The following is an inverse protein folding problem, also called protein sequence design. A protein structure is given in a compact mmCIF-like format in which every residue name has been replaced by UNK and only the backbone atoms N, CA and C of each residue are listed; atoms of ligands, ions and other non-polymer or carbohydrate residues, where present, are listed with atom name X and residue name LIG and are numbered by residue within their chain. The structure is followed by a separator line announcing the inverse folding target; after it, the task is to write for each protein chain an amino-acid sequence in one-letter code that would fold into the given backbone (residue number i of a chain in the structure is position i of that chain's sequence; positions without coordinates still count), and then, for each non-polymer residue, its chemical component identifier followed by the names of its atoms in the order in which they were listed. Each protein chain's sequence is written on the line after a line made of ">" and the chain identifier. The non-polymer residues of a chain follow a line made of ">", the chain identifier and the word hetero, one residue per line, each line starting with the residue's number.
data_IF_308883789396
#
_entry.id   IF_308883789396
#
_cell.length_a   1.000
_cell.length_b   1.000
_cell.length_c   1.000
_cell.angle_alpha   90.00
_cell.angle_beta   90.00
_cell.angle_gamma   90.00
#
_symmetry.space_group_name_H-M   'P 1'
#
loop_
_entity.id
_entity.type
_entity.pdbx_description
1 polymer ?
#
# COMPACT_ATOMS: atom_id res chain seq x y z
N UNK A 1 8.18 5.46 18.58
CA UNK A 1 8.79 5.31 17.34
C UNK A 1 9.98 5.08 17.48
N UNK A 2 10.41 5.66 17.06
CA UNK A 2 11.23 5.08 17.39
C UNK A 2 12.63 4.56 16.43
N UNK A 3 12.50 4.12 16.92
CA UNK A 3 13.55 2.99 16.51
C UNK A 3 13.77 2.67 15.82
N UNK A 4 13.49 2.40 15.39
CA UNK A 4 14.11 1.79 14.01
C UNK A 4 13.61 2.46 13.19
N UNK A 5 13.28 3.35 12.62
CA UNK A 5 13.58 3.89 11.66
C UNK A 5 14.51 3.76 10.97
N UNK A 6 14.77 2.61 10.41
CA UNK A 6 15.78 2.86 10.29
C UNK A 6 15.55 2.60 8.80
N UNK A 7 15.69 2.80 8.34
CA UNK A 7 15.77 2.68 7.44
C UNK A 7 15.71 1.96 6.05
N UNK A 8 15.78 2.43 5.66
CA UNK A 8 15.68 1.87 4.78
C UNK A 8 14.51 1.56 4.26
N UNK A 9 14.09 1.83 4.48
CA UNK A 9 13.47 1.71 3.98
C UNK A 9 12.69 0.27 3.30
N UNK A 10 12.58 0.27 3.19
CA UNK A 10 11.84 -0.71 3.42
C UNK A 10 10.48 -1.09 3.53
N UNK A 11 10.07 -1.55 3.79
CA UNK A 11 9.47 -2.00 3.71
C UNK A 11 8.51 -2.29 4.39
N UNK A 12 7.93 -2.63 4.57
CA UNK A 12 7.23 -3.11 5.13
C UNK A 12 6.15 -3.07 5.56
N UNK A 13 5.67 -3.15 6.21
CA UNK A 13 5.16 -3.36 6.62
C UNK A 13 4.47 -2.70 7.48
N UNK A 14 4.07 -2.05 7.12
CA UNK A 14 3.58 -0.63 7.94
C UNK A 14 2.17 -1.30 8.13
N UNK A 15 1.69 -1.09 7.56
CA UNK A 15 0.54 -1.47 7.63
C UNK A 15 0.09 -2.64 8.33
N UNK A 16 0.49 -3.30 8.60
CA UNK A 16 -0.03 -4.42 9.48
C UNK A 16 -0.87 -4.05 10.11
N UNK A 17 -1.00 -4.74 10.33
CA UNK A 17 -2.11 -5.08 11.38
C UNK A 17 -1.92 -5.11 12.05
N UNK A 18 -2.49 -4.87 12.72
CA UNK A 18 -2.64 -4.83 13.86
C UNK A 18 -2.20 -5.30 14.56
N UNK A 19 -2.91 -6.10 14.45
CA UNK A 19 -3.03 -7.31 14.91
C UNK A 19 -2.32 -7.68 15.27
N UNK A 20 -1.24 -8.08 15.12
CA UNK A 20 -0.17 -8.02 15.46
C UNK A 20 0.13 -7.12 16.39
N UNK A 21 0.23 -6.97 16.18
CA UNK A 21 0.45 -6.20 17.47
C UNK A 21 1.65 -5.88 17.22
N UNK A 22 1.58 -5.85 18.34
CA UNK A 22 2.64 -5.61 18.77
C UNK A 22 3.95 -5.27 18.05
N UNK A 23 3.94 -5.14 17.07
CA UNK A 23 5.10 -4.75 16.24
C UNK A 23 5.07 -3.60 16.16
N UNK A 24 6.01 -3.30 15.84
CA UNK A 24 6.62 -2.35 16.08
C UNK A 24 6.27 -1.85 15.07
N UNK A 25 5.54 -0.71 14.67
CA UNK A 25 5.65 -0.53 13.66
C UNK A 25 7.00 0.40 12.59
N UNK A 26 7.38 0.16 12.11
CA UNK A 26 8.41 1.26 11.79
C UNK A 26 8.45 2.74 12.00
N UNK A 27 9.36 3.01 12.22
CA UNK A 27 9.40 4.85 11.85
C UNK A 27 9.27 5.34 10.94
N UNK A 28 8.58 5.95 10.40
CA UNK A 28 8.46 6.59 9.06
C UNK A 28 8.57 8.25 9.74
N UNK A 29 8.79 8.84 8.82
CA UNK A 29 9.37 10.04 8.99
C UNK A 29 7.93 11.51 8.41
N UNK A 30 7.39 10.84 6.79
CA UNK A 30 6.80 11.82 6.56
C UNK A 30 5.51 10.89 6.40
N UNK A 31 4.92 9.42 7.06
CA UNK A 31 4.11 9.07 6.70
C UNK A 31 3.20 8.52 8.34
N UNK A 32 2.37 8.32 8.23
CA UNK A 32 1.54 8.31 9.49
C UNK A 32 1.06 6.69 9.35
N UNK A 33 0.40 6.56 8.20
CA UNK A 33 -0.37 5.28 8.07
C UNK A 33 -0.28 4.99 6.64
N UNK A 34 -0.28 3.74 6.23
CA UNK A 34 -0.95 2.91 5.24
C UNK A 34 -1.46 1.70 4.81
N UNK A 35 -2.72 1.71 3.68
CA UNK A 35 -3.31 0.39 3.80
C UNK A 35 -3.66 0.09 2.24
N UNK A 36 -3.59 -0.97 2.08
CA UNK A 36 -4.17 -1.63 1.33
C UNK A 36 -5.19 -2.87 1.16
N UNK A 37 -6.22 -2.38 0.18
CA UNK A 37 -7.72 -3.40 0.77
C UNK A 37 -7.66 -3.89 -0.47
N UNK A 38 -8.79 -5.16 -0.68
CA UNK A 38 -9.04 -5.57 -1.98
C UNK A 38 -10.19 -6.36 -1.02
N UNK A 39 -11.53 -6.11 -2.67
CA UNK A 39 -12.51 -6.72 -2.14
C UNK A 39 -13.01 -7.60 -3.51
N UNK A 40 -13.71 -8.62 -3.46
CA UNK A 40 -14.33 -9.06 -4.62
C UNK A 40 -15.27 -10.14 -4.55
N UNK A 41 -16.37 -9.37 -5.57
CA UNK A 41 -17.54 -9.41 -5.69
C UNK A 41 -17.93 -9.31 -7.03
N UNK A 42 -18.54 -10.72 -7.31
CA UNK A 42 -19.54 -10.42 -8.85
C UNK A 42 -18.61 -9.98 -9.84
N UNK A 43 -17.33 -11.03 -9.72
CA UNK A 43 -16.33 -10.38 -10.75
C UNK A 43 -15.54 -9.56 -10.96
N UNK A 44 -15.61 -8.94 -10.12
CA UNK A 44 -14.91 -7.50 -9.97
C UNK A 44 -14.18 -7.50 -8.64
N UNK A 45 -13.01 -7.27 -8.86
CA UNK A 45 -11.94 -7.53 -8.24
C UNK A 45 -11.65 -5.00 -7.59
N UNK A 46 -12.27 -5.50 -6.36
CA UNK A 46 -12.10 -3.59 -6.26
C UNK A 46 -11.20 -3.72 -5.06
N UNK A 47 -9.93 -2.57 -5.46
CA UNK A 47 -8.67 -2.18 -5.19
C UNK A 47 -8.54 -0.98 -4.29
N UNK A 48 -8.00 -0.98 -3.26
CA UNK A 48 -7.75 1.02 -2.57
C UNK A 48 -7.09 0.41 -1.57
N UNK A 49 -5.67 1.39 -2.50
CA UNK A 49 -4.95 2.13 -1.05
C UNK A 49 -5.16 3.35 -0.54
N UNK A 50 -4.75 3.59 0.74
CA UNK A 50 -4.82 5.00 1.26
C UNK A 50 -3.92 4.78 2.00
N UNK A 51 -3.08 5.92 1.87
CA UNK A 51 -1.89 6.44 2.69
C UNK A 51 -2.36 8.22 3.51
N UNK A 52 -2.24 7.82 4.42
CA UNK A 52 -1.48 8.92 5.21
C UNK A 52 -0.56 9.64 5.92
N UNK A 53 -0.06 10.23 5.08
CA UNK A 53 1.20 11.46 5.57
C UNK A 53 1.03 12.38 6.91
N UNK A 54 1.90 13.15 7.10
CA UNK A 54 1.57 14.15 7.76
C UNK A 54 0.92 15.64 7.60
N UNK A 55 0.11 15.78 8.11
CA UNK A 55 0.18 17.06 7.70
C UNK A 55 0.70 17.99 8.29
N UNK A 56 0.86 18.87 6.88
CA UNK A 56 1.84 19.75 7.62
C UNK A 56 3.38 20.00 7.07
N UNK A 57 3.76 18.46 6.93
CA UNK A 57 5.35 17.82 6.46
C UNK A 57 4.90 16.99 4.90
N UNK A 58 4.29 16.35 5.02
CA UNK A 58 4.20 15.47 3.65
C UNK A 58 3.40 16.51 2.30
N UNK A 59 4.41 16.81 1.37
CA UNK A 59 3.90 17.39 0.65
C UNK A 59 3.05 16.62 -0.98
N UNK A 60 3.61 15.56 -0.48
CA UNK A 60 3.21 14.60 -2.21
C UNK A 60 3.52 13.40 -1.84
N UNK A 61 2.47 12.23 -2.59
CA UNK A 61 2.54 10.94 -2.26
C UNK A 61 1.91 10.52 -3.90
N UNK A 62 3.05 9.52 -4.29
CA UNK A 62 3.08 8.88 -5.72
C UNK A 62 2.77 7.43 -5.05
N UNK A 63 1.89 6.77 -5.54
CA UNK A 63 0.84 5.65 -5.24
C UNK A 63 1.22 4.89 -6.32
N UNK A 64 1.63 3.43 -6.28
CA UNK A 64 1.42 2.48 -7.19
C UNK A 64 0.64 1.30 -6.35
N UNK A 65 -0.31 0.92 -7.46
CA UNK A 65 -1.22 -0.19 -6.66
C UNK A 65 -1.29 -1.30 -8.21
N UNK A 66 -0.80 -2.54 -7.46
CA UNK A 66 -0.57 -3.69 -8.21
C UNK A 66 -1.63 -4.93 -7.93
N UNK A 67 -2.69 -5.17 -8.70
CA UNK A 67 -3.40 -6.32 -8.60
C UNK A 67 -2.59 -8.08 -8.88
N UNK A 68 -2.31 -8.36 -7.94
CA UNK A 68 -1.37 -10.23 -8.07
C UNK A 68 -1.90 -10.82 -8.15
N UNK A 69 -1.88 -12.02 -8.85
CA UNK A 69 -2.82 -13.46 -8.39
C UNK A 69 -1.63 -14.27 -7.76
N UNK A 70 -1.94 -15.30 -7.16
CA UNK A 70 -1.18 -16.06 -6.41
C UNK A 70 -0.99 -17.30 -7.65
N UNK A 71 0.54 -17.25 -8.40
CA UNK A 71 0.59 -18.88 -9.28
C UNK A 71 1.69 -19.16 -8.15
N UNK A 72 1.08 -20.28 -7.79
CA UNK A 72 2.13 -21.87 -6.80
C UNK A 72 2.74 -20.53 -5.86
N UNK A 73 3.92 -20.80 -5.67
CA UNK A 73 4.40 -20.21 -3.85
C UNK A 73 4.68 -18.97 -4.44
N UNK A 74 4.21 -18.30 -5.91
CA UNK A 74 4.85 -16.95 -6.65
C UNK A 74 3.48 -15.90 -6.65
N UNK A 75 3.41 -14.53 -6.80
CA UNK A 75 2.44 -13.65 -7.26
C UNK A 75 2.68 -13.40 -8.47
N UNK A 76 1.93 -13.22 -9.61
CA UNK A 76 1.78 -12.96 -10.56
C UNK A 76 0.88 -11.42 -10.43
N UNK A 77 2.31 -10.65 -11.33
CA UNK A 77 1.15 -9.05 -11.70
C UNK A 77 0.06 -9.23 -12.90
N UNK A 78 -1.44 -8.68 -12.42
CA UNK A 78 -2.37 -8.78 -13.15
C UNK A 78 -2.62 -7.64 -14.03
N UNK A 79 -2.76 -6.30 -13.41
CA UNK A 79 -2.54 -4.90 -13.58
C UNK A 79 -2.07 -4.24 -12.74
N UNK A 80 -1.68 -2.88 -12.75
CA UNK A 80 -1.48 -1.78 -11.95
C UNK A 80 -1.75 -0.70 -12.05
N UNK A 81 -1.99 0.25 -11.77
CA UNK A 81 -1.98 1.72 -11.64
C UNK A 81 -1.59 2.90 -10.76
N UNK A 82 -1.32 3.96 -11.12
CA UNK A 82 0.15 4.64 -10.41
C UNK A 82 -0.75 6.17 -10.18
N UNK A 83 -0.34 6.70 -9.65
CA UNK A 83 -1.26 8.07 -9.71
C UNK A 83 -0.34 9.31 -8.74
N UNK A 84 -0.26 10.12 -8.62
CA UNK A 84 0.51 11.44 -8.17
C UNK A 84 -0.54 11.86 -7.16
N UNK A 85 -0.40 12.72 -5.91
CA UNK A 85 -1.31 13.21 -5.39
C UNK A 85 -0.57 14.34 -4.38
N UNK A 86 -0.79 15.07 -4.64
CA UNK A 86 0.06 16.80 -4.11
C UNK A 86 -1.04 17.27 -2.69
N UNK A 87 -0.68 16.08 -2.13
CA UNK A 87 -1.41 15.81 -0.95
C UNK A 87 -0.49 15.15 0.76
N UNK A 88 -0.87 15.77 1.58
CA UNK A 88 -0.72 14.75 2.64
C UNK A 88 -1.07 13.90 2.67
N UNK A 89 -2.62 13.51 2.34
CA UNK A 89 -3.41 12.40 2.43
C UNK A 89 -3.82 12.04 0.74
N UNK A 90 -4.17 10.28 0.90
CA UNK A 90 -4.74 10.06 -0.30
C UNK A 90 -5.42 8.84 -0.68
N UNK A 91 -6.35 8.50 -1.55
CA UNK A 91 -7.11 7.34 -1.26
C UNK A 91 -7.49 7.35 -2.82
N UNK A 92 -6.91 5.94 -3.03
CA UNK A 92 -6.45 5.51 -4.59
C UNK A 92 -7.53 4.20 -5.08
N UNK A 93 -8.77 4.34 -5.06
CA UNK A 93 -9.33 3.40 -5.72
C UNK A 93 -9.50 2.95 -6.84
N UNK A 94 -9.21 1.53 -7.16
CA UNK A 94 -9.39 1.21 -8.57
C UNK A 94 -10.19 -0.43 -9.12
N UNK A 95 -11.05 -0.72 -10.16
CA UNK A 95 -11.07 -1.80 -9.93
C UNK A 95 -10.98 -2.66 -11.59
N UNK A 96 -11.39 -3.82 -11.34
CA UNK A 96 -10.58 -4.87 -12.99
C UNK A 96 -11.92 -5.67 -12.67
N UNK A 97 -12.10 -5.97 -13.72
CA UNK A 97 -12.90 -7.26 -14.15
C UNK A 97 -13.05 -7.62 -15.68
N UNK A 98 -13.05 -8.90 -15.86
CA UNK A 98 -13.31 -9.42 -15.36
C UNK A 98 -12.29 -10.47 -14.73
N UNK A 99 -12.53 -11.21 -13.36
CA UNK A 99 -11.68 -11.40 -12.75
C UNK A 99 -11.88 -13.27 -11.83
N UNK A 100 -11.17 -13.86 -12.64
CA UNK A 100 -11.74 -15.37 -12.24
C UNK A 100 -11.45 -15.75 -10.99
N UNK A 101 -11.37 -17.08 -10.88
CA UNK A 101 -10.94 -17.64 -9.72
C UNK A 101 -9.87 -17.78 -9.63
N UNK A 102 -9.38 -17.85 -8.54
CA UNK A 102 -7.80 -17.84 -7.23
C UNK A 102 -8.13 -16.84 -6.68
N UNK A 103 -6.75 -16.82 -5.77
CA UNK A 103 -6.30 -16.01 -4.92
C UNK A 103 -5.30 -14.96 -4.94
N UNK A 104 -6.04 -13.94 -5.14
CA UNK A 104 -5.84 -12.20 -5.10
C UNK A 104 -5.53 -11.16 -4.13
N UNK A 105 -4.33 -10.44 -4.20
CA UNK A 105 -3.98 -9.75 -2.72
C UNK A 105 -3.68 -8.50 -3.83
N UNK A 106 -3.61 -7.16 -3.38
CA UNK A 106 -2.87 -6.00 -4.04
C UNK A 106 -2.02 -5.47 -2.97
N UNK A 107 -0.73 -4.89 -4.03
CA UNK A 107 0.54 -4.61 -3.53
C UNK A 107 0.04 -3.20 -3.82
N UNK A 108 0.23 -2.19 -2.63
CA UNK A 108 0.15 -1.14 -2.67
C UNK A 108 2.04 -0.49 -2.23
N UNK A 109 2.50 0.68 -3.17
CA UNK A 109 3.58 1.31 -2.89
C UNK A 109 3.87 2.55 -2.89
N UNK A 110 3.93 3.07 -2.12
CA UNK A 110 3.68 4.83 -1.72
C UNK A 110 4.96 5.14 -1.47
N UNK A 111 5.63 6.04 -2.37
CA UNK A 111 6.15 7.10 -2.17
C UNK A 111 6.30 8.00 -1.40
N UNK A 112 6.29 8.62 -0.48
CA UNK A 112 6.01 9.72 0.45
C UNK A 112 6.73 10.78 0.33
N UNK A 113 6.74 11.99 -0.02
CA UNK A 113 7.56 12.99 0.09
C UNK A 113 7.74 14.44 0.56
N UNK A 114 8.54 14.60 1.38
CA UNK A 114 8.53 16.09 1.99
C UNK A 114 10.00 16.66 0.80
N UNK A 115 8.91 17.74 0.28
CA UNK A 115 10.18 18.42 -0.59
C UNK A 115 10.32 17.39 -1.79
N UNK A 116 11.74 17.22 -2.08
CA UNK A 116 12.49 16.71 -2.84
C UNK A 116 13.08 14.97 -2.01
N UNK A 117 13.25 15.12 -0.30
CA UNK A 117 13.17 13.53 0.36
C UNK A 117 12.02 12.72 0.22
N UNK A 118 12.38 11.82 0.45
CA UNK A 118 10.72 10.84 0.46
C UNK A 118 11.46 9.42 1.18
N UNK A 119 10.29 8.70 1.51
CA UNK A 119 10.29 7.18 1.88
C UNK A 119 9.39 6.50 1.27
N UNK A 120 9.94 5.31 1.56
CA UNK A 120 9.35 3.85 0.23
C UNK A 120 8.47 3.11 0.90
N UNK A 121 7.56 3.12 0.96
CA UNK A 121 6.62 2.27 1.87
C UNK A 121 5.64 0.95 0.82
N UNK A 122 5.82 -0.40 1.22
CA UNK A 122 5.52 -1.35 0.39
C UNK A 122 4.09 -1.81 1.46
N UNK A 123 3.23 -1.55 1.77
CA UNK A 123 2.20 -3.11 2.33
C UNK A 123 1.11 -3.96 1.39
N UNK A 124 0.40 -4.45 1.57
CA UNK A 124 -0.37 -5.76 1.27
C UNK A 124 -1.58 -5.83 1.66
N UNK A 125 -2.52 -5.83 0.75
CA UNK A 125 -4.07 -6.25 1.51
C UNK A 125 -4.17 -8.05 1.73
N UNK A 126 -5.25 -8.10 2.71
CA UNK A 126 -5.04 -9.23 2.69
C UNK A 126 -5.18 -9.95 1.63
N UNK A 127 -5.43 -11.76 1.68
CA UNK A 127 -5.29 -12.68 0.37
C UNK A 127 -6.62 -12.90 0.66
N UNK A 128 -7.47 -12.86 -0.72
CA UNK A 128 -9.34 -12.85 -0.83
C UNK A 128 -9.14 -14.31 -2.35
N UNK A 129 -9.77 -14.67 -2.18
CA UNK A 129 -9.86 -15.63 -3.32
C UNK A 129 -11.68 -16.13 -3.66
#
# INVERSE_FOLDING_TARGET
>A
CLIFCSVGGTTVLAAVPPDNGGIVSPCYLYTNQAYSNLSISGGVASCKSTVYGISGTTTKIVVTQTLQVKDGMSWRRITDWSETFNSWYCSYPNSYSPIGSGTYRVKTVAKVYKGTSYETITVYSTEVS
#
